data_IF_609544065501
#
_entry.id   IF_609544065501
#
_cell.length_a   1.000
_cell.length_b   1.000
_cell.length_c   1.000
_cell.angle_alpha   90.00
_cell.angle_beta   90.00
_cell.angle_gamma   90.00
#
_symmetry.space_group_name_H-M   'P 1'
#
loop_
_entity.id
_entity.type
_entity.pdbx_description
1 polymer ?
#
# COMPACT_ATOMS: atom_id res chain seq x y z
N UNK A 1 -35.79 10.30 16.30
CA UNK A 1 -34.66 10.09 16.38
C UNK A 1 -34.15 9.72 15.97
N UNK A 2 -32.75 9.59 15.97
CA UNK A 2 -31.53 9.18 15.14
C UNK A 2 -31.86 7.65 16.16
N UNK A 3 -31.65 6.53 15.41
CA UNK A 3 -31.22 5.33 16.45
C UNK A 3 -29.76 5.72 16.83
N UNK A 4 -29.15 5.24 18.17
CA UNK A 4 -27.69 4.52 18.21
C UNK A 4 -26.70 4.11 17.03
N UNK A 5 -27.47 3.15 16.44
CA UNK A 5 -26.83 2.45 15.27
C UNK A 5 -26.86 2.87 14.04
N UNK A 6 -27.73 4.64 13.90
CA UNK A 6 -27.33 5.01 12.29
C UNK A 6 -26.12 6.25 12.87
N UNK A 7 -25.70 6.43 14.06
CA UNK A 7 -24.97 7.53 14.32
C UNK A 7 -23.37 6.62 14.28
N UNK A 8 -23.19 5.28 14.89
CA UNK A 8 -22.26 4.07 14.65
C UNK A 8 -21.93 4.43 13.29
N UNK A 9 -23.05 3.56 12.31
CA UNK A 9 -22.66 3.56 11.03
C UNK A 9 -22.20 4.40 10.12
N UNK A 10 -22.58 6.18 10.54
CA UNK A 10 -21.93 7.25 10.33
C UNK A 10 -20.49 7.24 10.61
N UNK A 11 -20.15 6.71 11.58
CA UNK A 11 -19.08 7.14 12.52
C UNK A 11 -18.04 5.67 11.48
N UNK A 12 -18.39 4.38 11.56
CA UNK A 12 -17.87 3.47 10.45
C UNK A 12 -17.51 3.58 9.09
N UNK A 13 -18.80 4.48 8.04
CA UNK A 13 -18.58 4.79 7.33
C UNK A 13 -17.62 6.15 7.13
N UNK A 14 -17.27 6.94 7.78
CA UNK A 14 -16.09 7.87 7.79
C UNK A 14 -14.58 6.83 8.12
N UNK A 15 -14.51 5.88 8.69
CA UNK A 15 -13.26 5.16 8.88
C UNK A 15 -12.90 4.65 7.64
N UNK A 16 -13.91 4.20 7.18
CA UNK A 16 -13.66 3.08 5.73
C UNK A 16 -13.24 3.80 4.71
N UNK A 17 -13.70 5.07 4.29
CA UNK A 17 -13.24 6.05 3.61
C UNK A 17 -12.01 6.11 4.15
N UNK A 18 -11.22 7.02 4.97
CA UNK A 18 -9.74 7.50 5.70
C UNK A 18 -8.98 6.40 5.50
N UNK A 19 -9.28 4.81 5.49
CA UNK A 19 -8.94 4.18 5.25
C UNK A 19 -8.66 3.83 3.47
N UNK A 20 -9.08 3.91 3.35
CA UNK A 20 -9.27 3.92 1.52
C UNK A 20 -8.22 5.04 0.78
N UNK A 21 -8.00 6.16 1.44
CA UNK A 21 -7.36 7.24 1.46
C UNK A 21 -6.18 6.82 1.89
N UNK A 22 -5.75 6.31 3.21
CA UNK A 22 -4.67 5.71 3.35
C UNK A 22 -3.74 4.81 2.27
N UNK A 23 -5.00 3.82 1.61
CA UNK A 23 -4.25 2.45 1.04
C UNK A 23 -3.98 3.27 -0.41
N UNK A 24 -4.51 4.32 -1.19
CA UNK A 24 -4.13 4.77 -1.92
C UNK A 24 -2.88 5.45 -2.36
N UNK A 25 -2.65 6.15 -0.83
CA UNK A 25 -1.43 6.53 -1.05
C UNK A 25 -0.21 5.23 -0.32
N UNK A 26 -0.11 4.93 -0.15
CA UNK A 26 0.88 3.18 0.19
C UNK A 26 0.85 2.57 -1.74
N UNK A 27 -0.09 2.04 -1.92
CA UNK A 27 -0.20 2.11 -3.50
C UNK A 27 0.24 3.02 -4.47
N UNK A 28 0.42 4.04 -4.49
CA UNK A 28 1.17 5.07 -5.50
C UNK A 28 2.61 5.14 -4.84
N UNK A 29 3.03 5.07 -3.35
CA UNK A 29 4.27 4.84 -3.18
C UNK A 29 5.18 3.21 -3.35
N UNK A 30 3.82 2.43 -3.38
CA UNK A 30 4.83 1.25 -4.11
C UNK A 30 5.57 1.52 -5.49
N UNK A 31 3.89 2.18 -6.57
CA UNK A 31 4.26 2.37 -7.98
C UNK A 31 5.42 2.74 -7.95
N UNK A 32 5.62 3.93 -7.30
CA UNK A 32 6.96 4.78 -7.50
C UNK A 32 8.04 3.94 -7.20
N UNK A 33 8.48 2.81 -6.35
CA UNK A 33 8.94 2.45 -5.76
C UNK A 33 9.85 1.07 -7.41
N UNK A 34 8.62 0.30 -7.66
CA UNK A 34 8.43 -0.06 -8.30
C UNK A 34 9.37 0.36 -10.14
N UNK A 35 8.78 1.75 -10.49
CA UNK A 35 9.44 2.41 -11.08
C UNK A 35 11.19 2.84 -10.92
N UNK A 36 11.48 3.10 -9.68
CA UNK A 36 12.53 3.33 -8.87
C UNK A 36 13.47 1.78 -9.80
N UNK A 37 12.91 0.39 -9.17
CA UNK A 37 13.69 -0.72 -9.51
C UNK A 37 13.43 -1.21 -11.01
N UNK A 38 12.38 -0.49 -12.09
CA UNK A 38 12.67 -0.77 -13.44
C UNK A 38 13.94 -0.06 -13.88
N UNK A 39 14.19 1.52 -13.78
CA UNK A 39 15.05 2.33 -13.70
C UNK A 39 16.36 1.76 -13.40
N UNK A 40 16.61 1.07 -12.32
CA UNK A 40 17.67 0.22 -11.83
C UNK A 40 17.92 -0.58 -12.44
N UNK A 41 17.60 -1.41 -13.00
CA UNK A 41 17.32 -3.09 -13.75
C UNK A 41 17.73 -2.82 -15.10
N UNK A 42 17.40 -1.36 -15.77
CA UNK A 42 17.61 -0.89 -17.40
C UNK A 42 19.24 -0.23 -17.04
N UNK A 43 19.46 0.39 -15.95
CA UNK A 43 21.00 1.43 -15.50
C UNK A 43 22.20 -0.18 -15.53
N UNK A 44 21.39 -1.20 -14.86
CA UNK A 44 22.61 -2.15 -15.02
C UNK A 44 22.67 -2.76 -16.16
N UNK A 45 21.68 -3.38 -17.00
CA UNK A 45 22.05 -3.71 -18.36
C UNK A 45 23.41 -2.93 -19.36
N UNK A 46 22.16 -1.61 -19.00
CA UNK A 46 23.05 -0.70 -19.66
C UNK A 46 24.70 -0.66 -19.77
N UNK A 47 24.85 -1.09 -18.76
CA UNK A 47 26.54 -0.98 -17.63
C UNK A 47 27.35 -2.20 -17.49
N UNK A 48 26.71 -3.03 -17.54
CA UNK A 48 27.30 -4.67 -17.92
C UNK A 48 27.89 -4.60 -19.46
N UNK A 49 26.96 -3.96 -20.46
CA UNK A 49 27.68 -3.95 -22.03
C UNK A 49 28.35 -3.07 -21.65
N UNK A 50 28.97 -2.25 -20.84
CA UNK A 50 30.37 -0.77 -20.96
C UNK A 50 31.17 -0.98 -20.21
N UNK A 51 30.99 -2.05 -19.34
CA UNK A 51 32.18 -2.09 -18.37
C UNK A 51 33.49 -3.28 -18.90
N UNK A 52 34.06 -3.10 -19.91
CA UNK A 52 35.36 -3.54 -19.91
C UNK A 52 36.23 -2.06 -19.53
N UNK A 53 36.93 -2.46 -18.74
CA UNK A 53 38.66 -1.64 -17.46
C UNK A 53 37.59 -1.10 -16.43
N UNK A 54 38.20 -1.17 -15.33
CA UNK A 54 39.17 -0.79 -13.96
C UNK A 54 38.50 -0.47 -12.71
N UNK A 55 39.33 -0.31 -11.87
CA UNK A 55 38.08 -0.52 -10.43
C UNK A 55 37.25 0.73 -9.93
N UNK A 56 36.78 1.44 -10.72
CA UNK A 56 36.10 2.69 -10.76
C UNK A 56 34.52 1.68 -10.97
N UNK A 57 34.12 0.42 -11.84
CA UNK A 57 33.48 -0.59 -11.89
C UNK A 57 32.80 -1.15 -11.32
N UNK A 58 33.67 -1.48 -9.93
CA UNK A 58 33.77 -2.08 -8.61
C UNK A 58 33.07 -1.16 -7.83
N UNK A 59 33.80 -0.12 -7.24
CA UNK A 59 33.39 0.66 -6.17
C UNK A 59 31.37 1.32 -7.14
N UNK A 60 30.91 1.53 -8.25
CA UNK A 60 29.68 1.91 -8.88
C UNK A 60 29.14 0.96 -8.86
N UNK A 61 29.19 -0.25 -9.46
CA UNK A 61 28.60 -1.64 -8.95
C UNK A 61 28.45 -2.07 -7.40
N UNK A 62 29.24 -1.77 -6.34
CA UNK A 62 28.82 -1.93 -5.39
C UNK A 62 28.11 -0.65 -4.53
N UNK A 63 27.64 0.37 -5.27
CA UNK A 63 26.79 1.58 -4.87
C UNK A 63 25.45 1.05 -5.52
N UNK A 64 25.63 0.47 -6.60
CA UNK A 64 24.18 0.35 -7.31
C UNK A 64 24.02 -0.70 -6.74
N UNK A 65 24.64 -2.24 -6.04
CA UNK A 65 23.72 -3.53 -5.01
C UNK A 65 23.22 -2.49 -3.86
N UNK A 66 23.99 -1.51 -3.01
CA UNK A 66 23.59 -1.18 -2.18
C UNK A 66 22.37 -0.67 -2.49
N UNK A 67 22.36 0.38 -3.27
CA UNK A 67 21.11 1.30 -3.59
C UNK A 67 19.85 0.49 -4.01
N UNK A 68 20.30 -0.64 -4.86
CA UNK A 68 19.22 -1.84 -5.15
C UNK A 68 18.48 -2.64 -3.56
N UNK A 69 19.12 -2.63 -3.10
CA UNK A 69 18.95 -3.91 -1.37
C UNK A 69 17.97 -2.87 -0.77
N UNK A 70 18.36 -1.25 -0.80
CA UNK A 70 17.92 -0.20 0.11
C UNK A 70 15.91 -0.05 -0.97
N UNK A 71 16.00 -0.03 -1.50
CA UNK A 71 14.76 -0.02 -2.76
C UNK A 71 14.16 -1.16 -2.14
N UNK A 72 14.48 -2.49 -2.81
CA UNK A 72 13.97 -3.59 -2.36
C UNK A 72 13.28 -3.77 -0.64
N UNK A 73 14.33 -3.27 0.28
CA UNK A 73 13.82 -3.39 1.64
C UNK A 73 12.59 -2.46 1.36
N UNK A 74 12.48 -1.08 0.69
CA UNK A 74 11.08 -0.33 0.88
C UNK A 74 10.17 -0.82 0.42
N UNK A 75 10.38 -1.77 -0.78
CA UNK A 75 9.09 -2.07 -1.29
C UNK A 75 8.64 -3.37 -0.07
N UNK A 76 9.34 -4.08 0.52
CA UNK A 76 8.95 -5.11 1.33
C UNK A 76 8.07 -4.65 2.40
N UNK A 77 8.73 -3.77 2.70
CA UNK A 77 7.71 -2.52 4.20
C UNK A 77 6.56 -2.11 3.66
N UNK A 78 6.44 -1.32 2.45
CA UNK A 78 5.24 -0.91 1.99
C UNK A 78 4.74 -2.08 1.68
N UNK A 79 4.83 -2.92 0.80
CA UNK A 79 3.72 -4.22 0.43
C UNK A 79 3.12 -4.94 1.74
N UNK A 80 3.97 -4.93 3.43
CA UNK A 80 3.24 -5.43 4.46
C UNK A 80 2.75 -4.33 5.02
N UNK A 81 2.71 -3.31 4.97
CA UNK A 81 2.07 -1.76 5.48
C UNK A 81 0.66 -2.03 4.62
N UNK A 82 0.61 -2.19 3.02
CA UNK A 82 -0.71 -2.12 2.70
C UNK A 82 -0.90 -3.53 2.65
N UNK A 83 -1.13 -4.86 2.88
CA UNK A 83 -1.26 -6.05 3.27
C UNK A 83 -2.31 -5.62 4.99
N UNK A 84 -1.16 -5.19 5.67
CA UNK A 84 -1.73 -5.03 7.10
C UNK A 84 -3.18 -3.93 6.64
N UNK A 85 -2.84 -2.91 6.25
CA UNK A 85 -4.17 -2.20 6.03
C UNK A 85 -5.18 -2.30 5.17
N UNK A 86 -5.04 -3.61 4.24
CA UNK A 86 -6.37 -4.31 3.30
C UNK A 86 -6.80 -4.90 4.49
N UNK A 87 -6.33 -5.84 4.69
CA UNK A 87 -6.80 -6.74 5.80
C UNK A 87 -7.94 -5.79 7.14
N UNK A 88 -7.29 -4.54 7.87
CA UNK A 88 -7.99 -4.11 9.13
C UNK A 88 -8.96 -3.50 7.53
N UNK A 89 -8.86 -3.22 6.85
CA UNK A 89 -10.22 -2.63 6.00
C UNK A 89 -11.24 -3.19 5.67
N UNK A 90 -11.23 -4.57 5.42
CA UNK A 90 -12.04 -5.89 5.28
C UNK A 90 -12.94 -6.08 6.70
N UNK A 91 -11.90 -6.00 7.73
CA UNK A 91 -12.83 -6.05 8.93
C UNK A 91 -13.75 -5.11 9.47
N UNK A 92 -13.05 -3.74 8.97
CA UNK A 92 -14.65 -2.80 9.43
C UNK A 92 -15.38 -2.76 8.17
N UNK A 93 -14.83 -3.22 6.99
CA UNK A 93 -16.23 -3.21 6.06
C UNK A 93 -17.47 -4.52 5.98
N UNK A 94 -16.69 -5.14 6.95
CA UNK A 94 -17.96 -6.52 7.53
C UNK A 94 -18.28 -6.04 8.58
N UNK A 95 -17.79 -5.29 9.50
CA UNK A 95 -18.49 -4.59 10.45
C UNK A 95 -19.66 -3.17 10.41
N UNK A 96 -19.04 -2.38 8.82
CA UNK A 96 -20.40 -2.04 8.16
C UNK A 96 -21.46 -2.25 7.51
N UNK A 97 -21.25 -3.91 7.13
CA UNK A 97 -22.31 -4.35 6.47
C UNK A 97 -22.99 -5.03 7.40
N UNK A 98 -22.67 -5.35 8.83
CA UNK A 98 -23.73 -5.63 9.74
C UNK A 98 -24.56 -4.75 10.33
N UNK A 99 -24.13 -3.62 10.67
CA UNK A 99 -24.70 -2.36 11.04
C UNK A 99 -25.94 -2.35 9.78
N UNK A 100 -25.19 -2.34 8.47
CA UNK A 100 -26.91 -2.08 7.63
C UNK A 100 -27.46 -2.63 7.89
N UNK A 101 -27.41 -4.45 7.90
CA UNK A 101 -28.62 -5.13 7.98
C UNK A 101 -29.21 -5.06 9.01
N UNK A 102 -29.04 -4.73 10.02
CA UNK A 102 -29.45 -4.47 11.44
C UNK A 102 -30.12 -3.37 11.65
N UNK A 103 -29.70 -2.10 10.36
CA UNK A 103 -30.58 -1.01 10.48
C UNK A 103 -32.11 -1.24 9.62
N UNK A 104 -31.89 -2.30 8.59
CA UNK A 104 -33.32 -2.21 7.79
C UNK A 104 -34.22 -3.00 8.22
N UNK A 105 -33.47 -4.27 8.90
CA UNK A 105 -34.72 -5.55 9.75
C UNK A 105 -35.29 -4.51 10.75
N UNK A 106 -34.82 -3.43 11.51
CA UNK A 106 -35.67 -2.44 12.43
C UNK A 106 -36.47 -1.74 11.93
N UNK A 107 -36.00 -1.21 10.44
CA UNK A 107 -37.13 -0.50 9.57
C UNK A 107 -38.09 -1.14 8.93
N UNK A 108 -37.95 -2.18 8.74
CA UNK A 108 -39.43 -3.31 8.30
C UNK A 108 -39.99 -3.50 8.69
N UNK A 109 -39.98 -3.29 10.62
CA UNK A 109 -40.82 -3.74 11.89
C UNK A 109 -41.85 -2.44 11.58
N UNK A 110 -41.46 -1.39 11.03
CA UNK A 110 -42.20 -0.07 11.43
C UNK A 110 -43.74 0.01 9.87
#
# INVERSE_FOLDING_TARGET
>A
MESEDSEELAKIRKEVLRRKEKLNVLNERKIEIERKLTQFSSRSILMSGNIGKMQAGERYNKMLRNELQQVTKSLDEVQRELINAMKRLEIIEAEETSLQIDELDESSIE
#
